data_IF_783410506397
#
_entry.id   IF_783410506397
#
_cell.length_a   1.000
_cell.length_b   1.000
_cell.length_c   1.000
_cell.angle_alpha   90.00
_cell.angle_beta   90.00
_cell.angle_gamma   90.00
#
_symmetry.space_group_name_H-M   'P 1'
#
loop_
_entity.id
_entity.type
_entity.pdbx_description
1 polymer ?
#
# COMPACT_ATOMS: atom_id res chain seq x y z
N UNK A 1 -0.18 -17.31 13.11
CA UNK A 1 -0.09 -17.04 11.86
C UNK A 1 0.71 -15.62 11.70
N UNK A 2 1.53 -15.17 10.45
CA UNK A 2 2.01 -14.39 10.21
C UNK A 2 1.43 -12.83 9.62
N UNK A 3 0.75 -12.33 10.33
CA UNK A 3 0.43 -11.00 8.96
C UNK A 3 1.53 -9.72 8.42
N UNK A 4 2.05 -9.80 7.21
CA UNK A 4 2.99 -8.71 7.20
C UNK A 4 1.99 -7.53 6.37
N UNK A 5 2.43 -6.35 6.67
CA UNK A 5 2.14 -5.47 6.20
C UNK A 5 3.26 -3.94 5.49
N UNK A 6 2.77 -4.04 4.29
CA UNK A 6 3.88 -3.16 3.63
C UNK A 6 3.05 -2.23 3.34
N UNK A 7 3.87 -0.58 3.71
CA UNK A 7 3.22 0.92 2.70
C UNK A 7 4.36 1.40 1.95
N UNK A 8 3.64 2.27 0.65
CA UNK A 8 4.23 2.77 -0.52
C UNK A 8 3.40 3.50 -0.78
N UNK A 9 4.18 4.45 -2.11
CA UNK A 9 2.81 4.88 -2.75
C UNK A 9 2.71 4.07 -4.12
N UNK A 10 3.50 3.00 -4.45
CA UNK A 10 3.45 2.27 -5.79
C UNK A 10 2.67 3.00 -6.74
N UNK A 11 3.04 4.23 -6.74
CA UNK A 11 2.69 4.99 -8.06
C UNK A 11 3.59 4.54 -9.58
N UNK A 12 3.14 4.31 -10.38
CA UNK A 12 3.47 3.60 -11.97
C UNK A 12 3.96 2.03 -11.80
N UNK A 13 2.90 1.47 -11.49
CA UNK A 13 2.74 -0.27 -10.82
C UNK A 13 3.80 -1.05 -11.85
N UNK A 14 5.05 -1.86 -11.36
CA UNK A 14 5.72 -2.25 -12.27
C UNK A 14 6.54 -3.76 -11.61
N UNK A 15 7.16 -4.39 -12.36
CA UNK A 15 7.99 -5.47 -12.24
C UNK A 15 8.42 -5.75 -10.50
N UNK A 16 9.57 -4.54 -10.22
CA UNK A 16 9.92 -4.10 -9.06
C UNK A 16 8.89 -4.12 -7.54
N UNK A 17 8.06 -3.50 -7.82
CA UNK A 17 6.55 -3.79 -6.76
C UNK A 17 6.05 -5.68 -6.76
N UNK A 18 6.07 -5.78 -7.83
CA UNK A 18 5.75 -7.14 -7.86
C UNK A 18 6.58 -8.24 -6.68
N UNK A 19 7.94 -8.12 -7.30
CA UNK A 19 9.18 -8.96 -6.75
C UNK A 19 8.90 -8.15 -5.37
N UNK A 20 8.77 -6.90 -5.09
CA UNK A 20 8.97 -6.35 -3.39
C UNK A 20 7.31 -7.05 -3.02
N UNK A 21 6.83 -7.40 -3.24
CA UNK A 21 5.23 -7.98 -2.82
C UNK A 21 5.61 -9.34 -2.89
N UNK A 22 5.71 -10.26 -3.67
CA UNK A 22 6.76 -11.49 -3.30
C UNK A 22 7.40 -11.95 -2.43
N UNK A 23 8.57 -10.86 -2.44
CA UNK A 23 9.68 -11.05 -0.97
C UNK A 23 8.70 -11.29 0.35
N UNK A 24 7.65 -9.95 0.64
CA UNK A 24 7.29 -9.53 1.38
C UNK A 24 6.31 -10.89 2.17
N UNK A 25 5.32 -11.14 1.43
CA UNK A 25 4.25 -12.62 1.12
C UNK A 25 5.01 -13.61 1.71
N UNK A 26 6.07 -13.98 1.26
CA UNK A 26 7.23 -15.25 2.02
C UNK A 26 7.85 -14.87 3.19
N UNK A 27 7.43 -14.10 4.03
CA UNK A 27 7.80 -13.70 5.13
C UNK A 27 6.55 -13.92 6.38
N UNK A 28 4.96 -14.25 5.81
CA UNK A 28 4.29 -14.77 6.46
C UNK A 28 3.26 -15.64 5.64
N UNK A 29 1.73 -15.29 6.13
CA UNK A 29 0.67 -16.11 5.57
C UNK A 29 -0.37 -15.09 4.77
N UNK A 30 -0.01 -14.07 5.34
CA UNK A 30 -1.10 -12.77 4.96
C UNK A 30 -0.07 -11.12 4.35
N UNK A 31 -0.96 -10.87 3.48
CA UNK A 31 -0.33 -9.85 3.03
C UNK A 31 -1.14 -8.26 2.90
N UNK A 32 -1.19 -8.03 3.76
CA UNK A 32 -1.43 -6.16 3.24
C UNK A 32 -0.80 -5.13 2.97
N UNK A 33 -1.14 -4.48 1.93
CA UNK A 33 -0.88 -3.80 0.99
C UNK A 33 -1.47 -2.38 1.13
N UNK A 34 -0.84 -1.17 1.76
CA UNK A 34 -1.49 -0.10 2.35
C UNK A 34 -0.48 1.17 1.56
N UNK A 35 -1.34 1.84 0.24
CA UNK A 35 -0.53 2.87 -0.50
C UNK A 35 -0.78 4.32 -0.22
N UNK A 36 0.03 5.69 -0.56
CA UNK A 36 -0.16 6.48 0.23
C UNK A 36 -1.46 7.29 -0.95
N UNK A 37 -2.61 7.74 -0.58
CA UNK A 37 -3.60 8.58 -1.48
C UNK A 37 -2.88 9.71 -2.08
N UNK A 38 -3.63 10.23 -2.67
CA UNK A 38 -3.42 11.09 -4.10
C UNK A 38 -3.34 12.51 -3.36
N UNK A 39 -3.78 12.63 -2.20
CA UNK A 39 -3.90 13.97 -1.22
C UNK A 39 -2.35 13.78 0.02
N UNK A 40 -2.08 12.23 0.54
CA UNK A 40 -1.14 12.67 0.73
C UNK A 40 0.21 12.83 0.17
N UNK A 41 0.08 12.19 -1.08
CA UNK A 41 1.23 12.42 -1.99
C UNK A 41 1.61 13.83 -2.29
N UNK A 42 0.45 14.57 -2.89
CA UNK A 42 0.80 15.92 -3.11
C UNK A 42 1.35 16.99 -1.78
N UNK A 43 0.70 16.26 -0.46
CA UNK A 43 0.58 17.30 0.40
C UNK A 43 2.56 16.73 1.29
N UNK A 44 2.77 15.51 1.06
CA UNK A 44 4.41 15.07 1.94
C UNK A 44 5.18 14.70 0.64
N UNK A 45 4.70 14.96 -0.67
CA UNK A 45 5.83 13.99 -1.19
C UNK A 45 5.91 15.81 -2.90
N UNK A 46 4.71 16.64 -2.52
CA UNK A 46 4.96 17.43 -3.59
C UNK A 46 4.59 16.95 -5.06
N UNK A 47 4.55 15.18 -5.29
CA UNK A 47 3.98 14.68 -6.34
C UNK A 47 2.21 14.29 -6.36
N UNK A 48 1.98 14.58 -7.92
CA UNK A 48 0.54 14.10 -8.52
C UNK A 48 0.85 12.19 -8.66
N UNK A 49 -0.01 11.58 -8.42
CA UNK A 49 -0.42 10.69 -8.56
C UNK A 49 -0.45 10.36 -10.11
N UNK A 50 0.08 9.41 -11.18
CA UNK A 50 -0.09 9.20 -12.23
C UNK A 50 -1.30 8.62 -12.34
N UNK A 51 -1.96 7.83 -11.22
CA UNK A 51 -2.73 6.89 -11.24
C UNK A 51 -4.37 7.59 -10.25
N UNK A 52 -5.85 7.63 -10.32
CA UNK A 52 -6.36 7.75 -9.50
C UNK A 52 -6.29 6.74 -8.35
N UNK A 53 -6.78 7.10 -7.06
CA UNK A 53 -6.60 6.26 -5.49
C UNK A 53 -7.63 5.04 -6.09
N UNK A 54 -9.06 5.16 -6.93
CA UNK A 54 -9.45 4.11 -6.83
C UNK A 54 -9.20 3.21 -8.38
N UNK A 55 -8.68 3.28 -8.69
CA UNK A 55 -7.66 2.72 -10.05
C UNK A 55 -6.61 1.77 -9.44
N UNK A 56 -5.57 2.81 -8.58
CA UNK A 56 -4.65 1.83 -8.13
C UNK A 56 -5.15 0.86 -7.00
N UNK A 57 -6.31 1.00 -6.23
CA UNK A 57 -7.02 0.20 -5.45
C UNK A 57 -7.24 -0.76 -6.17
N UNK A 58 -8.24 -0.85 -7.18
CA UNK A 58 -8.32 -2.00 -8.21
C UNK A 58 -7.34 -2.79 -8.91
N UNK A 59 -6.20 -2.30 -8.91
CA UNK A 59 -5.20 -3.01 -9.94
C UNK A 59 -4.28 -4.03 -8.72
N UNK A 60 -4.59 -3.45 -7.33
CA UNK A 60 -3.53 -4.26 -6.05
C UNK A 60 -4.33 -4.84 -5.50
N UNK A 61 -5.77 -4.59 -6.16
CA UNK A 61 -6.81 -6.12 -5.35
C UNK A 61 -6.99 -7.09 -6.11
N UNK A 62 -6.27 -6.96 -7.69
CA UNK A 62 -6.75 -7.90 -8.27
C UNK A 62 -5.54 -8.63 -8.71
N UNK A 63 -4.01 -8.39 -8.23
CA UNK A 63 -3.23 -9.02 -7.30
C UNK A 63 -3.47 -10.50 -6.61
N UNK A 64 -3.16 -11.63 -7.00
CA UNK A 64 -3.38 -12.67 -6.29
C UNK A 64 -2.70 -12.94 -4.89
N UNK A 65 -1.29 -12.04 -5.35
CA UNK A 65 -0.77 -12.25 -3.80
C UNK A 65 -0.73 -11.28 -2.96
N UNK A 66 -1.69 -10.24 -2.91
CA UNK A 66 -2.17 -9.22 -1.82
C UNK A 66 -3.59 -9.80 -1.33
N UNK A 67 -3.35 -9.84 -0.16
CA UNK A 67 -4.94 -10.27 0.53
C UNK A 67 -5.90 -9.34 0.85
N UNK A 68 -4.84 -8.19 1.56
CA UNK A 68 -6.33 -7.17 1.52
C UNK A 68 -5.13 -5.60 1.42
N UNK A 69 -6.16 -5.03 0.28
CA UNK A 69 -5.51 -3.49 0.48
C UNK A 69 -6.27 -2.75 0.80
N UNK A 70 -5.29 -1.42 1.41
CA UNK A 70 -5.58 -0.31 2.40
C UNK A 70 -5.24 0.91 1.55
N UNK A 71 -6.03 2.56 1.62
CA UNK A 71 -5.92 3.28 1.04
C UNK A 71 -5.18 4.29 2.45
N UNK A 72 -4.04 4.87 2.80
CA UNK A 72 -3.63 5.63 3.62
C UNK A 72 -3.63 6.84 2.87
N UNK A 73 -4.67 7.13 4.30
CA UNK A 73 -4.43 9.12 4.07
C UNK A 73 -4.99 9.93 5.45
N UNK A 74 -4.20 8.91 6.59
CA UNK A 74 -3.43 9.73 7.82
C UNK A 74 -2.80 10.84 7.53
N UNK A 75 -2.94 12.49 8.43
CA UNK A 75 -2.42 13.38 7.73
C UNK A 75 -0.50 13.30 8.45
N UNK A 76 -0.59 12.26 9.31
CA UNK A 76 0.82 12.60 9.95
C UNK A 76 2.36 11.92 8.99
N UNK A 77 3.18 13.28 8.47
CA UNK A 77 4.10 12.82 7.97
C UNK A 77 4.83 11.66 8.24
N UNK A 78 4.98 10.46 7.04
CA UNK A 78 5.40 9.11 7.04
C UNK A 78 4.80 8.17 8.08
N UNK A 79 3.51 8.45 8.50
CA UNK A 79 2.84 7.35 8.96
C UNK A 79 1.31 7.82 8.57
N UNK A 80 1.44 7.84 7.18
CA UNK A 80 -0.08 7.87 6.04
C UNK A 80 -0.88 6.41 6.25
N UNK A 81 -0.34 5.23 7.15
CA UNK A 81 -0.55 4.66 7.20
C UNK A 81 -0.98 4.02 9.04
N UNK A 82 -1.04 4.59 9.95
CA UNK A 82 -1.04 4.37 10.85
C UNK A 82 -2.45 3.59 11.70
N UNK A 83 -3.51 4.23 11.09
CA UNK A 83 -4.78 4.28 11.19
C UNK A 83 -5.24 2.39 10.66
N UNK A 84 -4.46 1.88 9.58
CA UNK A 84 -5.05 1.14 9.12
C UNK A 84 -3.99 -0.17 9.50
N UNK A 85 -3.11 0.24 10.31
CA UNK A 85 -1.63 -0.55 10.57
C UNK A 85 -2.10 -1.28 12.37
N UNK A 86 -2.92 -0.37 13.03
CA UNK A 86 -3.55 -0.05 14.07
C UNK A 86 -5.04 -1.08 13.88
N UNK A 87 -5.77 -1.25 13.13
CA UNK A 87 -6.98 -2.08 12.70
C UNK A 87 -6.48 -3.75 12.31
N UNK A 88 -5.59 -3.57 11.48
CA UNK A 88 -5.39 -4.61 10.44
C UNK A 88 -4.14 -5.66 11.75
N UNK A 89 -3.61 -5.40 12.79
CA UNK A 89 -3.02 -5.87 13.80
C UNK A 89 -1.66 -6.95 12.87
N UNK A 90 -1.44 -6.58 12.30
CA UNK A 90 -0.24 -7.31 11.10
C UNK A 90 0.92 -7.95 12.20
#
# INVERSE_FOLDING_TARGET
MTHVFVSGCYDVLHAGHLQFFKEAKALGTHLTVNFASANVLLNHKQRVSSLPDEHKQALLEAMEIIDEVCIGDDPDLGLDFKSNFLRTKP
#
